data_IF_819342252186
#
_entry.id   IF_819342252186
#
_cell.length_a   1.000
_cell.length_b   1.000
_cell.length_c   1.000
_cell.angle_alpha   90.00
_cell.angle_beta   90.00
_cell.angle_gamma   90.00
#
_symmetry.space_group_name_H-M   'P 1'
#
loop_
_entity.id
_entity.type
_entity.pdbx_description
1 polymer ?
#
# COMPACT_ATOMS: atom_id res chain seq x y z
N UNK A 1 1.29 14.39 -9.90
CA UNK A 1 2.53 14.09 -10.90
C UNK A 1 3.97 13.80 -8.95
N UNK A 2 4.46 14.72 -8.41
CA UNK A 2 5.60 14.58 -7.67
C UNK A 2 5.50 13.64 -6.53
N UNK A 3 4.12 13.32 -5.90
CA UNK A 3 3.86 12.25 -4.69
C UNK A 3 4.28 10.88 -5.06
N UNK A 4 4.08 10.62 -6.53
CA UNK A 4 4.04 9.43 -6.63
C UNK A 4 5.62 8.93 -6.86
N UNK A 5 6.16 9.98 -7.68
CA UNK A 5 7.38 10.06 -7.62
C UNK A 5 8.52 10.02 -6.22
N UNK A 6 8.10 10.91 -5.28
CA UNK A 6 8.70 10.50 -3.83
C UNK A 6 8.43 9.14 -3.05
N UNK A 7 7.20 8.90 -3.27
CA UNK A 7 6.51 7.30 -3.06
C UNK A 7 7.65 6.13 -3.59
N UNK A 8 8.14 6.36 -5.22
CA UNK A 8 8.81 5.58 -5.01
C UNK A 8 10.28 5.36 -4.89
N UNK A 9 10.69 6.37 -4.72
CA UNK A 9 12.10 6.89 -3.95
C UNK A 9 12.15 6.27 -2.92
N UNK A 10 10.96 6.68 -1.73
CA UNK A 10 11.32 6.55 -0.82
C UNK A 10 11.16 4.51 -0.14
N UNK A 11 10.47 4.23 -1.25
CA UNK A 11 10.23 2.87 -1.27
C UNK A 11 11.02 1.53 -1.39
N UNK A 12 11.89 2.48 -2.85
CA UNK A 12 12.99 1.64 -3.29
C UNK A 12 14.73 2.17 -2.22
N UNK A 13 14.35 2.84 -1.49
CA UNK A 13 15.54 3.11 -0.75
C UNK A 13 15.81 2.36 0.49
N UNK A 14 17.04 1.91 0.80
CA UNK A 14 17.95 0.99 1.75
C UNK A 14 17.98 1.72 2.79
N UNK A 15 17.75 2.98 2.89
CA UNK A 15 17.84 3.18 4.78
C UNK A 15 16.04 3.37 5.44
N UNK A 16 15.48 3.63 4.20
CA UNK A 16 13.48 3.67 4.55
C UNK A 16 13.56 2.26 4.88
N UNK A 17 13.89 1.25 4.25
CA UNK A 17 13.57 -0.43 4.33
C UNK A 17 14.59 -0.42 5.59
N UNK A 18 15.60 -0.25 6.43
CA UNK A 18 16.28 -0.44 7.11
C UNK A 18 15.47 0.29 8.31
N UNK A 19 14.73 1.05 8.44
CA UNK A 19 13.81 1.86 9.43
C UNK A 19 12.88 0.90 9.75
N UNK A 20 11.99 0.72 8.39
CA UNK A 20 10.70 0.01 8.45
C UNK A 20 10.80 -1.50 8.85
N UNK A 21 11.53 -2.11 8.58
CA UNK A 21 11.95 -3.54 8.66
C UNK A 21 11.73 -3.98 10.73
N UNK A 22 11.06 -5.12 10.48
CA UNK A 22 10.59 -5.80 12.34
C UNK A 22 12.07 -5.61 12.87
N UNK A 23 13.00 -6.33 12.07
CA UNK A 23 14.58 -6.65 12.52
C UNK A 23 15.15 -6.50 11.65
N UNK A 24 16.81 -6.70 11.69
CA UNK A 24 18.35 -6.90 10.98
C UNK A 24 17.93 -7.89 10.00
N UNK A 25 17.71 -8.91 10.48
CA UNK A 25 17.63 -10.40 9.67
C UNK A 25 16.28 -10.49 8.99
N UNK A 26 15.63 -9.01 8.35
CA UNK A 26 14.31 -9.36 7.57
C UNK A 26 14.74 -8.29 6.57
N UNK A 27 13.99 -9.32 5.45
CA UNK A 27 14.48 -8.28 4.17
C UNK A 27 15.59 -8.65 3.39
N UNK A 28 16.41 -9.20 4.13
CA UNK A 28 18.13 -9.28 3.61
C UNK A 28 18.17 -10.00 2.18
N UNK A 29 17.19 -10.80 1.65
CA UNK A 29 17.66 -11.48 0.52
C UNK A 29 16.39 -10.85 -0.63
N UNK A 30 16.44 -10.96 -1.74
CA UNK A 30 15.89 -10.49 -3.16
C UNK A 30 15.32 -11.73 -3.47
N UNK A 31 14.01 -12.17 -2.97
CA UNK A 31 12.95 -13.12 -3.57
C UNK A 31 12.16 -12.74 -4.15
N UNK A 32 10.84 -13.63 -4.11
CA UNK A 32 9.48 -13.17 -4.33
C UNK A 32 9.17 -12.05 -3.72
N UNK A 33 9.19 -11.92 -2.25
CA UNK A 33 8.59 -10.73 -1.73
C UNK A 33 9.34 -10.00 -1.45
N UNK A 34 10.13 -9.46 -2.03
CA UNK A 34 10.75 -7.85 -1.27
C UNK A 34 9.82 -6.89 -0.36
N UNK A 35 10.92 -6.67 -0.11
CA UNK A 35 10.43 -5.42 0.60
C UNK A 35 9.39 -4.04 0.15
N UNK A 36 9.42 -3.53 -0.93
CA UNK A 36 9.17 -2.67 -1.63
C UNK A 36 7.93 -3.23 -2.31
N UNK A 37 7.86 -4.85 -2.43
CA UNK A 37 6.86 -5.20 -3.27
C UNK A 37 5.70 -5.62 -2.06
N UNK A 38 6.16 -6.22 -0.81
CA UNK A 38 5.04 -6.39 -0.01
C UNK A 38 4.25 -4.75 0.41
N UNK A 39 4.91 -3.81 0.53
CA UNK A 39 4.23 -2.45 0.82
C UNK A 39 3.57 -2.20 -0.22
N UNK A 40 3.66 -2.28 -1.37
CA UNK A 40 2.69 -1.69 -2.71
C UNK A 40 1.91 -2.65 -2.62
N UNK A 41 1.67 -3.92 -2.34
CA UNK A 41 0.55 -4.85 -2.27
C UNK A 41 -0.41 -4.96 -1.21
N UNK A 42 0.13 -4.13 -0.19
CA UNK A 42 -0.55 -3.42 1.01
C UNK A 42 -1.43 -2.63 0.93
N UNK A 43 -0.26 -1.25 0.24
CA UNK A 43 -1.07 0.13 0.09
C UNK A 43 -2.21 -0.18 -1.54
N UNK A 44 -1.94 -1.26 -2.39
CA UNK A 44 -3.05 -1.34 -3.38
C UNK A 44 -4.77 -1.68 -3.00
N UNK A 45 -4.89 -1.99 -1.53
CA UNK A 45 -5.97 -1.81 -1.00
C UNK A 45 -7.42 -2.81 -1.47
N UNK A 46 -7.54 -3.40 -1.24
CA UNK A 46 -8.37 -4.54 -1.77
C UNK A 46 -9.60 -5.34 -1.46
N UNK A 47 -10.49 -5.67 -1.59
CA UNK A 47 -11.63 -6.92 -1.10
C UNK A 47 -11.34 -7.64 -1.49
N UNK A 48 -10.46 -8.02 -2.61
CA UNK A 48 -10.03 -9.69 -2.99
C UNK A 48 -9.98 -10.81 -1.75
N UNK A 49 -9.44 -12.03 -2.09
CA UNK A 49 -8.68 -12.82 -0.86
C UNK A 49 -7.59 -12.74 -1.15
N UNK A 50 -6.77 -13.18 -0.34
CA UNK A 50 -5.41 -13.27 -0.44
C UNK A 50 -4.66 -13.89 -1.18
N UNK A 51 -4.89 -14.51 -1.78
CA UNK A 51 -4.62 -15.43 -2.91
C UNK A 51 -4.87 -14.93 -4.04
N UNK A 52 -5.89 -14.22 -4.40
CA UNK A 52 -6.33 -13.51 -5.79
C UNK A 52 -5.44 -12.63 -5.78
N UNK A 53 -5.32 -12.11 -4.93
CA UNK A 53 -4.08 -10.77 -5.23
C UNK A 53 -2.69 -10.79 -5.35
N UNK A 54 -2.03 -12.33 -4.83
CA UNK A 54 -0.94 -12.75 -4.60
C UNK A 54 -1.06 -13.13 -6.38
N UNK A 55 -1.85 -14.14 -6.49
CA UNK A 55 -2.39 -14.30 -8.07
C UNK A 55 -1.86 -13.42 -8.91
N UNK A 56 -2.76 -12.75 -9.06
CA UNK A 56 -2.73 -11.12 -10.15
C UNK A 56 -1.82 -9.92 -9.79
N UNK A 57 -0.52 -10.87 -8.55
CA UNK A 57 0.69 -9.88 -8.81
C UNK A 57 1.65 -10.59 -9.62
N UNK A 58 1.75 -11.68 -9.14
CA UNK A 58 2.81 -13.01 -9.76
C UNK A 58 2.39 -12.74 -11.40
N UNK A 59 1.43 -12.91 -11.84
CA UNK A 59 0.95 -13.08 -13.15
C UNK A 59 1.44 -11.69 -13.69
N UNK A 60 1.17 -10.35 -12.88
CA UNK A 60 1.45 -9.09 -13.65
C UNK A 60 2.76 -9.13 -13.52
N UNK A 61 3.60 -8.87 -13.21
CA UNK A 61 4.92 -9.38 -13.14
C UNK A 61 5.89 -10.43 -13.39
N UNK A 62 5.02 -11.43 -13.89
CA UNK A 62 5.82 -12.13 -14.68
C UNK A 62 6.69 -13.63 -14.05
N UNK A 63 6.40 -13.91 -12.22
CA UNK A 63 7.16 -14.41 -11.12
C UNK A 63 6.45 -15.24 -11.08
N UNK A 64 7.45 -16.35 -9.98
CA UNK A 64 7.24 -17.62 -9.93
C UNK A 64 6.11 -17.45 -8.72
N UNK A 65 4.99 -18.44 -8.96
CA UNK A 65 4.12 -18.51 -7.80
C UNK A 65 4.46 -18.33 -6.29
N UNK A 66 3.44 -17.65 -5.73
CA UNK A 66 3.40 -17.39 -4.03
C UNK A 66 2.41 -17.61 -3.59
N UNK A 67 2.44 -18.12 -2.73
CA UNK A 67 1.36 -18.82 -1.23
C UNK A 67 0.70 -17.27 -0.85
N UNK A 68 -0.92 -17.26 -0.33
CA UNK A 68 -1.23 -16.37 0.24
C UNK A 68 -0.21 -16.76 1.89
N UNK A 69 0.07 -17.62 2.26
CA UNK A 69 0.70 -18.18 3.94
C UNK A 69 2.31 -17.19 3.50
N UNK A 70 2.64 -17.44 2.74
CA UNK A 70 3.67 -16.64 2.78
C UNK A 70 3.91 -15.28 2.30
N UNK A 71 3.12 -14.43 1.69
CA UNK A 71 2.47 -13.28 1.58
C UNK A 71 2.26 -12.87 3.00
N UNK A 72 1.27 -13.25 3.90
CA UNK A 72 1.16 -13.14 5.53
C UNK A 72 2.20 -12.52 5.69
N UNK A 73 2.90 -13.94 5.98
CA UNK A 73 4.25 -13.57 6.84
C UNK A 73 5.31 -12.77 6.17
N UNK A 74 5.15 -12.42 5.22
CA UNK A 74 5.90 -11.24 4.77
C UNK A 74 5.69 -9.92 5.43
N UNK A 75 4.22 -9.83 5.28
CA UNK A 75 3.80 -8.55 5.70
C UNK A 75 4.17 -8.13 7.46
N UNK A 76 3.89 -9.43 8.12
CA UNK A 76 4.56 -9.65 9.67
C UNK A 76 6.00 -9.16 9.85
N UNK A 77 6.73 -9.21 8.67
CA UNK A 77 7.91 -8.11 8.94
C UNK A 77 8.69 -6.71 8.72
N UNK A 78 7.22 -6.43 8.32
CA UNK A 78 7.08 -4.90 7.92
C UNK A 78 6.33 -4.16 8.89
N UNK A 79 7.04 -3.49 9.83
CA UNK A 79 6.41 -2.17 10.41
C UNK A 79 5.53 -1.33 10.31
N UNK A 80 4.83 -0.92 11.08
CA UNK A 80 3.30 0.14 10.80
C UNK A 80 4.06 1.57 10.04
N UNK A 81 5.57 1.92 10.80
CA UNK A 81 5.99 3.64 11.08
C UNK A 81 6.41 3.57 9.18
N UNK A 82 6.31 2.02 8.57
CA UNK A 82 6.87 2.20 7.09
C UNK A 82 5.50 3.62 6.65
N UNK A 83 4.32 3.36 7.30
CA UNK A 83 2.95 3.79 6.41
C UNK A 83 3.36 5.29 7.06
N UNK A 84 4.09 5.44 8.41
CA UNK A 84 3.13 6.76 8.58
C UNK A 84 4.47 7.53 8.25
N UNK A 85 5.80 6.88 8.04
CA UNK A 85 7.06 7.92 7.08
C UNK A 85 6.47 8.41 5.82
N UNK A 86 6.17 6.81 5.24
CA UNK A 86 5.67 7.34 3.26
C UNK A 86 4.63 8.48 3.27
N UNK A 87 3.57 8.35 4.18
CA UNK A 87 2.67 9.61 4.73
C UNK A 87 3.19 10.96 4.56
N UNK A 88 3.79 10.90 5.72
CA UNK A 88 4.61 12.46 5.95
C UNK A 88 5.43 12.44 5.10
N UNK A 89 6.11 12.29 3.92
CA UNK A 89 7.65 12.43 3.08
C UNK A 89 7.11 12.81 1.69
N UNK A 90 6.13 11.55 1.44
CA UNK A 90 5.66 11.41 0.24
C UNK A 90 3.86 12.59 -0.26
N UNK A 91 3.28 12.58 0.97
CA UNK A 91 1.86 13.34 1.37
C UNK A 91 2.01 14.80 1.50
N UNK A 92 2.36 14.53 2.75
CA UNK A 92 2.13 15.90 4.14
C UNK A 92 3.29 16.28 3.21
N UNK A 93 4.59 16.68 3.68
CA UNK A 93 5.57 17.20 3.00
C UNK A 93 5.45 17.91 1.65
N UNK A 94 4.73 17.00 0.45
CA UNK A 94 4.66 17.55 -0.86
C UNK A 94 3.39 17.93 -0.79
N UNK A 95 2.40 18.05 0.06
CA UNK A 95 1.39 18.52 -0.62
C UNK A 95 0.81 19.42 0.46
N UNK A 96 1.55 19.91 1.62
CA UNK A 96 0.48 20.36 2.66
C UNK A 96 2.01 21.60 3.15
N UNK A 97 3.04 21.33 2.60
CA UNK A 97 4.37 21.86 3.05
C UNK A 97 4.24 23.81 2.83
N UNK A 98 3.33 24.49 1.81
CA UNK A 98 3.13 25.03 1.25
C UNK A 98 2.21 26.42 2.02
N UNK A 99 1.14 25.45 2.44
CA UNK A 99 0.05 26.21 2.80
C UNK A 99 -0.96 26.50 2.11
N UNK A 100 -0.44 26.63 0.80
CA UNK A 100 -1.51 27.08 -0.12
C UNK A 100 -2.53 26.12 -0.66
N UNK A 101 -3.26 26.57 0.76
CA UNK A 101 -4.90 26.32 0.60
C UNK A 101 -6.09 26.82 1.70
N UNK A 102 -7.05 27.11 1.07
CA UNK A 102 -8.39 27.92 1.86
C UNK A 102 -8.55 27.00 3.22
N UNK A 103 -8.49 27.99 4.07
CA UNK A 103 -9.01 26.92 5.49
C UNK A 103 -10.23 27.61 5.87
N UNK A 104 -10.94 26.54 6.80
CA UNK A 104 -12.60 27.57 7.42
C UNK A 104 -12.33 26.99 8.61
N UNK A 105 -12.32 27.82 9.71
CA UNK A 105 -11.48 28.09 10.92
C UNK A 105 -10.37 27.21 11.37
N UNK A 106 -9.72 27.58 10.55
CA UNK A 106 -8.42 27.33 10.71
C UNK A 106 -8.13 25.68 10.35
N UNK A 107 -9.40 24.95 9.74
CA UNK A 107 -9.20 23.64 8.90
C UNK A 107 -9.24 23.37 7.77
N UNK A 108 -8.74 22.53 6.93
CA UNK A 108 -8.56 22.53 5.91
C UNK A 108 -10.28 21.32 5.46
N UNK A 109 -10.84 22.15 4.65
CA UNK A 109 -12.23 21.24 3.95
C UNK A 109 -12.01 20.57 3.10
N UNK A 110 -12.02 19.32 3.36
CA UNK A 110 -12.59 18.36 1.99
C UNK A 110 -13.32 17.85 1.93
N UNK A 111 -13.85 17.70 1.03
CA UNK A 111 -15.13 16.61 0.91
C UNK A 111 -14.94 15.37 -0.04
N UNK A 112 -15.22 14.35 0.52
CA UNK A 112 -14.94 13.03 -0.26
C UNK A 112 -16.40 12.78 -0.34
N UNK A 113 -16.77 12.05 -1.37
CA UNK A 113 -17.95 11.55 -1.71
C UNK A 113 -17.17 9.97 -1.78
N UNK A 114 -18.22 9.01 -0.35
CA UNK A 114 -18.30 7.95 -0.58
C UNK A 114 -18.75 6.97 -0.54
N UNK A 115 -20.05 7.60 -1.62
CA UNK A 115 -21.08 6.76 -2.45
C UNK A 115 -20.69 5.66 -2.91
N UNK A 116 -21.91 4.30 -2.62
CA UNK A 116 -21.49 3.30 -3.33
C UNK A 116 -22.52 2.42 -3.95
N UNK A 117 -22.48 2.40 -5.58
CA UNK A 117 -23.13 1.60 -5.94
C UNK A 117 -23.33 0.48 -5.49
N UNK A 118 -24.74 -0.42 -4.95
CA UNK A 118 -25.58 -1.81 -5.07
C UNK A 118 -26.19 -1.73 -5.90
N UNK A 119 -25.29 -2.93 -6.45
CA UNK A 119 -25.51 -3.87 -7.45
C UNK A 119 -27.12 -4.35 -6.90
N UNK A 120 -27.99 -4.82 -7.57
CA UNK A 120 -29.32 -5.45 -7.36
C UNK A 120 -29.18 -6.98 -7.21
N UNK A 121 -28.88 -7.56 -6.15
CA UNK A 121 -29.04 -9.08 -6.21
C UNK A 121 -30.03 -10.06 -7.32
N UNK A 122 -29.43 -10.61 -8.44
CA UNK A 122 -30.34 -11.58 -9.05
C UNK A 122 -30.74 -12.58 -8.14
N UNK A 123 -31.72 -13.10 -7.82
CA UNK A 123 -32.26 -13.98 -6.65
C UNK A 123 -32.83 -15.11 -7.69
N UNK A 124 -31.85 -16.20 -8.14
CA UNK A 124 -32.13 -16.91 -9.37
C UNK A 124 -32.15 -18.33 -7.78
N UNK A 125 -33.66 -18.11 -7.79
CA UNK A 125 -34.43 -19.42 -6.90
C UNK A 125 -35.43 -19.68 -7.33
N UNK A 126 -34.78 -20.76 -8.27
CA UNK A 126 -35.75 -21.69 -8.96
C UNK A 126 -35.37 -23.07 -9.08
N UNK A 127 -35.66 -23.79 -8.19
CA UNK A 127 -35.89 -25.03 -7.91
C UNK A 127 -36.58 -25.53 -6.95
#
# INVERSE_FOLDING_TARGET
>A
MQVIEISRILIENEDFKNRNRKAATMFTRIRCLPFALVLIMILRKTTKSLQCIVNETVISLGMEEVTASAYSQARYKLKHTAFIELNQKAIVDVVYQDQDFKKFWGKRLLSIDGSKIKDSEHNENSA
#
